data_IF_329827228917
#
_entry.id   IF_329827228917
#
_cell.length_a   1.000
_cell.length_b   1.000
_cell.length_c   1.000
_cell.angle_alpha   90.00
_cell.angle_beta   90.00
_cell.angle_gamma   90.00
#
_symmetry.space_group_name_H-M   'P 1'
#
loop_
_entity.id
_entity.type
_entity.pdbx_description
1 polymer ?
#
# COMPACT_ATOMS: atom_id res chain seq x y z
N UNK A 1 -13.19 -13.81 -2.61
CA UNK A 1 -12.45 -13.06 -3.25
C UNK A 1 -10.77 -12.41 -2.52
N UNK A 2 -9.65 -12.71 -3.07
CA UNK A 2 -8.42 -12.49 -2.31
C UNK A 2 -7.90 -11.13 -2.77
N UNK A 3 -7.25 -10.39 -1.64
CA UNK A 3 -6.87 -9.13 -2.18
C UNK A 3 -4.99 -9.40 -2.09
N UNK A 4 -4.70 -8.25 -2.21
CA UNK A 4 -3.11 -7.92 -2.28
C UNK A 4 -2.47 -6.62 -1.74
N UNK A 5 -1.72 -6.45 -1.15
CA UNK A 5 -1.45 -4.98 -0.83
C UNK A 5 0.33 -4.68 -1.55
N UNK A 6 0.30 -3.96 -2.53
CA UNK A 6 1.43 -3.85 -3.34
C UNK A 6 2.00 -2.53 -2.94
N UNK A 7 3.43 -2.38 -2.49
CA UNK A 7 3.83 -1.31 -2.20
C UNK A 7 4.72 -1.08 -3.09
N UNK A 8 5.12 0.39 -3.79
CA UNK A 8 6.29 1.17 -4.65
C UNK A 8 7.24 2.05 -3.34
N UNK A 9 8.56 1.57 -3.33
CA UNK A 9 8.91 2.11 -2.06
C UNK A 9 10.30 3.42 -3.19
N UNK A 10 10.35 4.06 -2.97
CA UNK A 10 11.74 5.02 -3.87
C UNK A 10 11.75 4.19 -5.04
N UNK A 11 10.76 4.29 -6.00
CA UNK A 11 10.98 3.18 -7.14
C UNK A 11 11.23 1.55 -6.89
N UNK A 12 11.09 0.98 -6.00
CA UNK A 12 10.96 -0.68 -5.94
C UNK A 12 9.96 -1.22 -5.52
N UNK A 13 9.52 -1.71 -6.28
CA UNK A 13 8.23 -2.86 -6.07
C UNK A 13 8.19 -4.00 -5.19
N UNK A 14 7.64 -3.96 -4.49
CA UNK A 14 6.85 -4.83 -3.47
C UNK A 14 5.87 -5.43 -2.74
N UNK A 15 5.63 -6.81 -2.69
CA UNK A 15 4.06 -7.40 -1.97
C UNK A 15 4.24 -6.97 -0.61
N UNK A 16 3.15 -6.45 0.13
CA UNK A 16 3.80 -5.80 1.23
C UNK A 16 2.93 -7.04 2.12
N UNK A 17 1.94 -7.31 1.71
CA UNK A 17 0.99 -8.75 2.59
C UNK A 17 -0.22 -9.61 0.70
N UNK A 18 -0.62 -10.65 0.73
CA UNK A 18 -1.28 -11.25 -0.15
C UNK A 18 -1.74 -12.53 0.49
N UNK A 19 -3.14 -13.13 -0.03
CA UNK A 19 -3.23 -14.06 0.41
C UNK A 19 -4.57 -13.69 1.55
N UNK A 20 -4.81 -11.91 1.41
CA UNK A 20 -5.74 -11.67 2.25
C UNK A 20 -7.43 -12.18 1.78
N UNK A 21 -8.57 -12.90 2.54
CA UNK A 21 -9.62 -12.76 2.24
C UNK A 21 -10.55 -11.76 2.47
N UNK A 22 -10.84 -10.76 3.31
CA UNK A 22 -11.46 -10.08 3.71
C UNK A 22 -10.76 -8.56 3.59
N UNK A 23 -11.61 -8.00 2.95
CA UNK A 23 -11.65 -6.49 2.49
C UNK A 23 -11.19 -5.53 3.74
N UNK A 24 -12.05 -6.17 4.39
CA UNK A 24 -11.65 -5.41 6.04
C UNK A 24 -10.13 -5.65 6.80
N UNK A 25 -9.75 -7.02 6.39
CA UNK A 25 -8.48 -7.13 6.83
C UNK A 25 -7.65 -6.45 5.62
N UNK A 26 -7.73 -5.99 4.64
CA UNK A 26 -6.96 -5.67 3.31
C UNK A 26 -6.54 -3.85 4.14
N UNK A 27 -8.07 -3.63 4.65
CA UNK A 27 -8.17 -1.75 4.71
C UNK A 27 -7.23 -1.82 5.96
N UNK A 28 -7.61 -2.79 7.13
CA UNK A 28 -6.47 -2.53 7.72
C UNK A 28 -5.06 -2.77 7.82
N UNK A 29 -4.47 -3.58 7.25
CA UNK A 29 -3.48 -3.74 6.94
C UNK A 29 -2.63 -2.18 6.25
N UNK A 30 -3.65 -2.04 4.73
CA UNK A 30 -3.32 -0.98 3.80
C UNK A 30 -2.73 0.44 4.84
N UNK A 31 -3.95 0.88 6.08
CA UNK A 31 -3.81 1.86 6.52
C UNK A 31 -3.04 2.08 7.85
N UNK A 32 -2.13 0.96 8.38
CA UNK A 32 -1.40 0.77 8.70
C UNK A 32 0.22 0.49 8.11
N UNK A 33 0.32 0.28 6.95
CA UNK A 33 1.47 0.91 6.34
C UNK A 33 1.25 2.26 5.65
N UNK A 34 0.56 2.70 5.31
CA UNK A 34 -0.13 4.11 4.90
C UNK A 34 1.08 5.02 6.29
N UNK A 35 0.47 4.82 7.41
CA UNK A 35 0.75 5.58 8.77
C UNK A 35 2.53 5.11 8.97
N UNK A 36 3.04 4.23 8.61
CA UNK A 36 3.88 3.29 8.81
C UNK A 36 5.00 4.38 8.04
N UNK A 37 4.57 4.40 6.63
CA UNK A 37 5.55 5.30 5.59
C UNK A 37 5.48 7.32 5.68
N UNK A 38 4.21 6.88 6.68
CA UNK A 38 4.19 8.46 6.83
C UNK A 38 5.10 9.31 7.91
N UNK A 39 5.78 7.75 8.72
CA UNK A 39 5.97 8.55 9.48
C UNK A 39 8.02 7.92 9.37
N UNK A 40 7.86 7.48 8.34
CA UNK A 40 9.50 7.08 7.46
C UNK A 40 9.98 7.97 6.83
N UNK A 41 11.14 8.98 7.70
CA UNK A 41 11.45 10.19 6.62
C UNK A 41 12.70 9.62 6.10
N UNK A 42 12.74 8.56 5.73
CA UNK A 42 14.15 7.92 5.07
C UNK A 42 13.04 7.55 3.27
N UNK A 43 11.69 7.56 3.48
CA UNK A 43 10.91 7.12 2.38
C UNK A 43 10.72 8.99 1.66
N UNK A 44 11.54 8.26 0.43
CA UNK A 44 11.28 10.32 -0.31
C UNK A 44 10.21 9.92 -1.17
N UNK A 45 9.37 8.28 -1.84
CA UNK A 45 8.00 8.17 -2.37
C UNK A 45 7.91 7.46 -2.22
N UNK A 46 6.19 7.27 -1.75
CA UNK A 46 5.96 5.49 -2.11
C UNK A 46 4.52 5.04 -2.70
N UNK A 47 4.28 4.35 -3.22
CA UNK A 47 2.80 3.88 -3.32
C UNK A 47 2.34 2.64 -2.55
N UNK A 48 1.01 3.11 -2.24
CA UNK A 48 0.54 1.86 -1.66
C UNK A 48 -0.93 1.59 -2.44
N UNK A 49 -1.41 0.56 -2.76
CA UNK A 49 -2.21 -0.20 -3.05
C UNK A 49 -2.93 -1.16 -2.72
N UNK A 50 -3.99 -1.42 -2.45
CA UNK A 50 -4.92 -2.54 -2.66
C UNK A 50 -5.56 -3.26 -3.90
N UNK A 51 -5.28 -4.44 -3.92
CA UNK A 51 -5.45 -4.97 -5.33
C UNK A 51 -6.27 -6.67 -5.15
N UNK A 52 -7.19 -6.68 -6.34
CA UNK A 52 -7.62 -7.73 -6.17
C UNK A 52 -7.16 -9.20 -6.51
N UNK A 53 -7.22 -10.03 -7.16
CA UNK A 53 -6.99 -11.53 -7.40
C UNK A 53 -6.52 -11.35 -8.94
N UNK A 54 -7.41 -10.00 -9.83
CA UNK A 54 -7.01 -9.89 -11.37
C UNK A 54 -6.25 -8.68 -11.45
N UNK A 55 -6.16 -8.30 -10.22
CA UNK A 55 -4.56 -7.33 -10.17
C UNK A 55 -5.30 -5.40 -10.43
N UNK A 56 -6.37 -5.74 -10.26
CA UNK A 56 -7.29 -4.37 -10.55
C UNK A 56 -7.53 -4.11 -9.17
N UNK A 57 -7.18 -2.23 -9.34
CA UNK A 57 -7.09 -1.73 -8.07
C UNK A 57 -8.29 -1.82 -7.16
N UNK A 58 -8.50 -1.57 -6.15
CA UNK A 58 -10.28 -1.36 -5.21
C UNK A 58 -10.20 0.26 -5.48
N UNK A 59 -10.87 0.76 -5.28
CA UNK A 59 -11.24 2.12 -5.92
C UNK A 59 -11.20 2.49 -4.36
N UNK A 60 -10.45 3.40 -4.07
CA UNK A 60 -10.51 4.49 -3.31
C UNK A 60 -9.50 3.92 -2.22
N UNK A 61 -8.62 2.91 -2.56
CA UNK A 61 -7.36 2.27 -1.65
C UNK A 61 -6.00 1.99 -2.55
N UNK A 62 -5.84 3.55 -3.03
CA UNK A 62 -4.51 3.68 -3.46
C UNK A 62 -3.89 5.02 -2.80
N UNK A 63 -2.97 4.60 -2.03
CA UNK A 63 -2.30 6.10 -1.33
C UNK A 63 -0.99 6.43 -2.07
N UNK A 64 -0.75 7.75 -2.27
CA UNK A 64 0.65 8.38 -2.81
C UNK A 64 0.97 8.94 -1.48
N UNK A 65 2.30 8.42 -1.12
CA UNK A 65 3.02 9.15 0.26
C UNK A 65 4.19 9.53 -0.47
N UNK A 66 4.26 11.13 -0.29
CA UNK A 66 5.68 12.18 -0.28
C UNK A 66 6.47 12.87 0.65
N UNK A 67 7.77 12.73 0.84
CA UNK A 67 8.04 13.07 2.15
C UNK A 67 9.06 14.53 0.88
N UNK A 68 8.64 15.65 1.39
CA UNK A 68 9.43 16.50 0.35
C UNK A 68 10.50 17.13 1.13
N UNK A 69 11.41 17.12 0.60
CA UNK A 69 13.04 17.30 0.34
C UNK A 69 12.79 19.43 0.92
N UNK A 70 13.21 19.48 1.87
CA UNK A 70 13.05 20.88 2.05
C UNK A 70 14.19 21.32 1.73
#
# INVERSE_FOLDING_TARGET
MKYAIIKVINGNYSIHAEGITSLASAKTNFHGLCQTLWNAPDVISATVVIVDENLDCVEGYKEFITHAQA
#
